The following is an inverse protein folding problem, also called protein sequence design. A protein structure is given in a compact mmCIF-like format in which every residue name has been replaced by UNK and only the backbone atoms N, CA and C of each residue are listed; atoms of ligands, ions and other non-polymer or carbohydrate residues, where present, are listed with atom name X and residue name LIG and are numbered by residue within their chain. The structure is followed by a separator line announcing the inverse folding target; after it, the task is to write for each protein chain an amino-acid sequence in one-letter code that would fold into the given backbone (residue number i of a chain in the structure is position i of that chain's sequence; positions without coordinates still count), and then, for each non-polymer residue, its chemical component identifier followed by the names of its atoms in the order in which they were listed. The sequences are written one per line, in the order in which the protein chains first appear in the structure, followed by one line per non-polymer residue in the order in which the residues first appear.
data_IF_845704621317
#
_entry.id   IF_845704621317
#
_cell.length_a   1.000
_cell.length_b   1.000
_cell.length_c   1.000
_cell.angle_alpha   90.00
_cell.angle_beta   90.00
_cell.angle_gamma   90.00
#
_symmetry.space_group_name_H-M   'P 1'
#
loop_
_entity.id
_entity.type
_entity.pdbx_description
1 polymer ?
#
# COMPACT_ATOMS: atom_id res chain seq x y z
N UNK A 1 -3.74 -30.35 20.69
CA UNK A 1 -4.02 -29.07 20.28
C UNK A 1 -4.30 -27.91 21.78
N UNK A 2 -2.94 -27.03 21.52
CA UNK A 2 -2.95 -26.42 23.31
C UNK A 2 -3.24 -25.29 23.16
N UNK A 3 -4.45 -25.46 23.76
CA UNK A 3 -4.91 -23.77 23.92
C UNK A 3 -4.42 -23.20 24.71
N UNK A 4 -3.72 -21.68 23.45
CA UNK A 4 -2.97 -20.74 23.91
C UNK A 4 -4.18 -19.63 24.54
N UNK A 5 -4.05 -19.72 25.48
CA UNK A 5 -4.85 -18.69 26.06
C UNK A 5 -4.20 -17.39 25.88
N UNK A 6 -5.02 -16.36 25.07
CA UNK A 6 -4.19 -15.28 24.89
C UNK A 6 -4.04 -14.54 25.34
N UNK A 7 -3.34 -14.20 26.33
CA UNK A 7 -2.91 -13.30 27.53
C UNK A 7 -3.51 -11.70 27.26
N UNK A 8 -4.41 -11.18 28.18
CA UNK A 8 -5.54 -10.25 27.83
C UNK A 8 -4.84 -8.58 27.83
N UNK A 9 -3.57 -9.00 28.64
CA UNK A 9 -2.14 -7.87 28.91
C UNK A 9 -1.70 -6.81 27.78
N UNK A 10 -2.33 -7.59 26.34
CA UNK A 10 -1.52 -6.70 25.15
C UNK A 10 -2.49 -6.08 24.43
N UNK A 11 -3.24 -5.31 25.17
CA UNK A 11 -4.39 -4.61 24.27
C UNK A 11 -3.32 -3.22 24.07
N UNK A 12 -2.85 -3.14 22.44
CA UNK A 12 -1.77 -2.05 22.18
C UNK A 12 -2.20 -0.52 22.94
N UNK A 13 -3.37 -0.60 22.83
CA UNK A 13 -3.87 0.75 23.11
C UNK A 13 -5.28 0.84 23.58
N UNK A 14 -5.17 0.61 25.41
CA UNK A 14 -6.16 1.24 26.35
C UNK A 14 -6.81 2.68 26.36
N UNK A 15 -5.93 3.23 25.83
CA UNK A 15 -6.47 4.94 25.33
C UNK A 15 -5.91 5.06 24.02
N UNK A 16 -6.59 6.38 24.02
CA UNK A 16 -6.05 7.23 22.23
C UNK A 16 -4.61 7.83 23.24
N UNK A 17 -3.52 7.71 22.85
CA UNK A 17 -2.35 8.19 22.74
C UNK A 17 -2.33 9.45 22.66
N UNK A 18 -1.87 10.85 23.84
CA UNK A 18 -1.42 11.85 23.49
C UNK A 18 -0.95 13.10 22.96
N UNK A 19 -1.00 13.72 22.17
CA UNK A 19 -0.29 14.53 20.49
C UNK A 19 0.66 14.56 20.86
N UNK A 20 1.43 14.98 22.10
CA UNK A 20 3.16 14.91 22.24
C UNK A 20 3.58 13.47 22.12
N UNK A 21 2.68 12.27 22.74
CA UNK A 21 3.70 11.25 22.35
C UNK A 21 3.54 11.17 20.86
N UNK A 22 2.73 11.14 20.16
CA UNK A 22 2.27 10.76 18.66
C UNK A 22 3.66 11.65 18.12
N UNK A 23 3.92 12.81 18.46
CA UNK A 23 5.08 13.67 17.81
C UNK A 23 6.44 13.52 18.11
N UNK A 24 6.12 12.71 19.36
CA UNK A 24 7.51 12.07 19.60
C UNK A 24 7.70 10.50 18.95
N UNK A 25 6.86 10.00 18.94
CA UNK A 25 7.02 8.86 17.99
C UNK A 25 7.35 9.20 16.48
N UNK A 26 6.63 10.15 15.86
CA UNK A 26 7.08 10.14 14.45
C UNK A 26 8.66 10.98 14.47
N UNK A 27 9.06 11.60 15.17
CA UNK A 27 10.16 12.26 15.45
C UNK A 27 11.41 10.90 15.64
N UNK A 28 11.04 10.11 16.15
CA UNK A 28 11.59 8.83 16.21
C UNK A 28 11.45 8.10 15.53
N UNK A 29 10.84 7.83 14.40
CA UNK A 29 10.47 7.06 13.11
C UNK A 29 10.91 7.74 11.78
N UNK A 30 11.52 9.45 12.17
CA UNK A 30 12.24 9.83 11.30
C UNK A 30 13.35 9.52 11.62
N UNK A 31 13.91 9.52 13.00
CA UNK A 31 16.00 9.27 13.40
C UNK A 31 16.01 7.65 12.64
N UNK A 32 15.45 7.27 13.40
CA UNK A 32 15.56 5.49 13.18
C UNK A 32 15.12 4.91 12.07
N UNK A 33 14.06 5.65 11.65
CA UNK A 33 13.73 4.90 10.06
C UNK A 33 14.67 4.74 8.65
N UNK A 34 14.55 3.74 8.43
CA UNK A 34 14.87 3.21 6.95
C UNK A 34 13.52 3.47 5.95
N UNK A 35 13.79 4.45 4.74
CA UNK A 35 12.74 4.66 3.73
C UNK A 35 13.50 3.17 2.90
N UNK A 36 14.49 3.50 1.42
CA UNK A 36 15.16 2.26 1.30
C UNK A 36 16.43 2.07 2.19
N UNK A 37 16.91 0.75 2.16
CA UNK A 37 18.27 0.71 2.73
C UNK A 37 19.34 1.63 3.21
N UNK A 38 19.33 2.66 2.15
CA UNK A 38 20.42 4.03 2.40
C UNK A 38 19.18 5.70 2.93
N UNK A 39 18.26 5.37 2.48
CA UNK A 39 17.87 6.79 2.27
C UNK A 39 16.81 6.91 3.66
N UNK A 40 16.95 8.12 4.09
CA UNK A 40 16.43 9.01 5.05
C UNK A 40 14.67 8.53 4.55
N UNK A 41 13.89 8.84 5.68
CA UNK A 41 12.58 9.11 5.36
C UNK A 41 11.78 9.89 4.82
N UNK A 42 11.15 9.89 4.20
CA UNK A 42 10.76 11.20 3.57
C UNK A 42 9.32 11.58 4.40
N UNK A 43 8.72 12.90 4.29
CA UNK A 43 7.45 13.74 4.90
C UNK A 43 6.33 12.38 4.72
N UNK A 44 5.98 11.77 3.19
CA UNK A 44 5.34 11.63 2.41
C UNK A 44 4.99 9.64 2.98
N UNK A 45 6.01 9.40 3.47
CA UNK A 45 5.93 8.19 4.48
C UNK A 45 5.60 8.59 5.76
N UNK A 46 6.17 9.47 6.42
CA UNK A 46 5.58 9.62 8.19
C UNK A 46 4.01 10.27 7.71
N UNK A 47 3.46 11.30 6.88
CA UNK A 47 2.60 11.18 7.10
C UNK A 47 1.23 9.96 6.99
N UNK A 48 1.93 8.98 5.79
CA UNK A 48 1.15 7.99 5.48
C UNK A 48 0.95 7.16 6.99
N UNK A 49 2.03 6.23 7.36
CA UNK A 49 2.10 6.30 8.97
C UNK A 49 1.59 6.65 9.85
N UNK A 50 1.59 8.14 10.32
CA UNK A 50 0.16 9.05 10.94
C UNK A 50 -1.53 8.74 10.46
N UNK A 51 -1.21 8.77 9.34
CA UNK A 51 -3.38 8.29 8.81
C UNK A 51 -3.48 7.03 9.54
N UNK A 52 -2.15 5.56 8.58
CA UNK A 52 -2.25 4.83 9.24
C UNK A 52 -2.62 4.31 10.81
N UNK A 53 -1.97 5.00 11.81
CA UNK A 53 -1.91 4.90 13.12
C UNK A 53 -2.69 5.19 13.83
N UNK A 54 -3.47 6.39 12.98
CA UNK A 54 -4.91 7.32 13.55
C UNK A 54 -5.84 6.27 13.03
N UNK A 55 -5.91 5.45 12.13
CA UNK A 55 -7.02 4.26 11.79
C UNK A 55 -6.93 3.18 12.74
N UNK A 56 -6.22 3.07 13.11
CA UNK A 56 -5.58 2.09 13.99
C UNK A 56 -6.07 1.95 15.31
N UNK A 57 -6.03 3.15 15.71
CA UNK A 57 -6.25 4.32 17.49
C UNK A 57 -8.08 3.71 17.05
N UNK A 58 -8.92 4.96 15.90
CA UNK A 58 -9.48 4.90 15.48
C UNK A 58 -10.57 3.48 15.76
N UNK A 59 -9.93 2.16 15.20
CA UNK A 59 -10.56 1.00 15.17
C UNK A 59 -10.63 0.60 16.55
N UNK A 60 -9.75 0.95 17.76
CA UNK A 60 -9.11 -0.06 18.62
C UNK A 60 -10.17 0.52 19.91
N UNK A 61 -10.06 1.99 20.08
CA UNK A 61 -10.26 2.91 20.92
C UNK A 61 -11.58 4.03 21.10
N UNK A 62 -12.44 3.20 19.40
CA UNK A 62 -13.56 4.76 19.25
C UNK A 62 -12.71 6.08 19.12
N UNK A 63 -11.56 6.83 19.63
CA UNK A 63 -11.51 7.76 19.73
C UNK A 63 -10.83 8.67 18.05
N UNK A 64 -11.47 9.60 17.66
CA UNK A 64 -10.98 10.45 16.74
C UNK A 64 -10.24 11.98 17.23
N UNK A 65 -9.21 12.25 16.92
CA UNK A 65 -8.37 13.04 17.07
C UNK A 65 -9.05 14.62 16.23
N UNK A 66 -8.90 15.69 17.61
CA UNK A 66 -9.63 16.72 16.47
C UNK A 66 -9.35 17.03 15.16
N UNK A 67 -10.07 18.35 14.52
CA UNK A 67 -9.24 18.62 13.37
C UNK A 67 -7.79 20.05 13.68
N UNK A 68 -8.26 20.19 14.86
CA UNK A 68 -6.67 21.21 14.93
C UNK A 68 -5.62 20.22 15.87
N UNK A 69 -5.97 19.14 16.14
CA UNK A 69 -4.67 18.43 16.42
C UNK A 69 -3.70 17.52 15.84
N UNK A 70 -5.23 17.35 14.61
CA UNK A 70 -4.80 16.67 13.28
C UNK A 70 -3.51 17.73 12.45
N UNK A 71 -4.15 18.98 12.45
CA UNK A 71 -3.59 20.24 11.98
C UNK A 71 -1.91 20.02 12.72
N UNK A 72 -1.97 20.03 13.92
CA UNK A 72 -0.94 20.64 14.65
C UNK A 72 0.00 19.21 14.17
N UNK A 73 -0.42 18.16 14.20
CA UNK A 73 0.59 16.93 13.77
C UNK A 73 0.83 16.88 12.23
N UNK A 74 0.24 17.59 11.10
CA UNK A 74 0.77 17.76 10.24
C UNK A 74 1.49 18.85 10.12
N UNK A 75 1.85 19.97 10.37
CA UNK A 75 2.47 21.26 10.66
C UNK A 75 4.13 20.39 11.19
N UNK A 76 4.07 19.53 11.92
CA UNK A 76 4.82 18.91 13.08
C UNK A 76 6.09 18.21 11.68
N UNK A 77 4.93 17.88 11.35
CA UNK A 77 5.41 16.44 10.00
C UNK A 77 5.97 17.17 8.91
N UNK A 78 6.02 18.70 8.89
CA UNK A 78 6.14 19.67 7.69
C UNK A 78 7.78 20.40 8.08
N UNK A 79 7.25 20.50 9.66
CA UNK A 79 9.08 20.74 9.63
C UNK A 79 10.30 19.80 10.42
N UNK A 80 9.69 18.67 10.10
CA UNK A 80 10.39 17.74 9.96
C UNK A 80 12.14 17.37 9.42
N UNK A 81 11.98 18.28 7.95
CA UNK A 81 12.92 18.01 7.11
C UNK A 81 13.56 18.87 7.54
N UNK A 82 13.83 20.25 8.57
CA UNK A 82 14.00 21.59 8.94
C UNK A 82 14.87 20.57 10.67
N UNK A 83 13.66 20.19 10.68
CA UNK A 83 14.16 19.50 12.58
C UNK A 83 14.88 18.40 12.62
N UNK A 84 15.17 17.00 11.59
CA UNK A 84 16.09 15.47 11.68
C UNK A 84 16.18 15.68 10.31
N UNK A 85 16.29 16.54 9.50
CA UNK A 85 16.47 16.34 7.73
C UNK A 85 15.66 15.24 6.90
N UNK A 86 14.67 15.12 7.39
CA UNK A 86 13.32 13.97 6.66
C UNK A 86 13.25 14.46 5.36
N UNK A 87 13.43 13.79 4.40
CA UNK A 87 13.43 13.90 2.68
C UNK A 87 12.27 14.38 2.45
N UNK A 88 12.54 15.31 1.37
CA UNK A 88 11.31 16.10 0.93
C UNK A 88 11.30 15.65 -0.80
N UNK A 89 11.94 14.89 -1.22
CA UNK A 89 12.18 14.17 -2.48
C UNK A 89 11.08 13.54 -2.76
N UNK A 90 10.17 14.00 -3.83
CA UNK A 90 9.04 12.60 -4.58
C UNK A 90 10.43 11.47 -4.92
N UNK A 91 9.96 10.05 -4.28
CA UNK A 91 10.53 9.10 -5.07
C UNK A 91 10.17 9.48 -7.06
N UNK A 92 11.73 8.74 -7.26
CA UNK A 92 11.70 8.50 -8.52
C UNK A 92 10.86 7.35 -8.73
N UNK A 93 9.80 7.49 -9.49
CA UNK A 93 9.21 5.50 -10.05
C UNK A 93 10.09 4.83 -11.03
N UNK A 94 10.47 4.07 -11.10
CA UNK A 94 10.68 3.23 -12.28
C UNK A 94 9.58 3.15 -13.31
N UNK A 95 9.80 3.15 -14.52
CA UNK A 95 8.67 3.22 -15.41
C UNK A 95 8.72 1.57 -16.19
N UNK A 96 7.48 0.75 -15.69
CA UNK A 96 7.82 -0.61 -16.36
C UNK A 96 8.08 -0.62 -17.93
N UNK A 97 8.60 -1.11 -18.61
CA UNK A 97 8.46 -1.14 -19.94
C UNK A 97 8.22 -2.63 -20.18
N UNK A 98 7.55 -2.53 -21.97
CA UNK A 98 7.57 -3.67 -22.30
C UNK A 98 8.23 -5.11 -22.31
N UNK A 99 9.50 -4.95 -22.32
CA UNK A 99 10.35 -6.27 -21.74
C UNK A 99 10.24 -6.78 -20.50
N UNK A 100 9.64 -5.79 -19.59
CA UNK A 100 9.69 -6.40 -18.28
C UNK A 100 8.24 -7.28 -17.84
N UNK A 101 7.44 -6.60 -18.86
CA UNK A 101 6.26 -7.86 -18.93
C UNK A 101 6.32 -9.60 -19.71
N UNK A 102 7.32 -9.34 -20.81
CA UNK A 102 8.07 -10.11 -21.56
C UNK A 102 8.69 -11.22 -20.52
N UNK A 103 9.32 -10.69 -20.08
CA UNK A 103 10.04 -11.64 -19.01
C UNK A 103 9.03 -11.97 -17.67
N UNK A 104 8.05 -11.28 -17.24
CA UNK A 104 7.28 -11.76 -16.17
C UNK A 104 6.32 -12.69 -16.82
N UNK A 105 6.07 -12.66 -17.97
CA UNK A 105 5.68 -13.61 -18.59
C UNK A 105 6.15 -14.89 -18.85
N UNK A 106 7.74 -14.73 -19.25
CA UNK A 106 8.27 -15.71 -19.77
C UNK A 106 8.35 -16.66 -18.36
N UNK A 107 8.73 -16.02 -17.07
CA UNK A 107 8.90 -16.69 -15.92
C UNK A 107 7.67 -17.41 -15.60
N UNK A 108 6.35 -16.56 -16.05
CA UNK A 108 5.34 -17.08 -15.43
C UNK A 108 5.33 -18.37 -16.46
N UNK A 109 5.24 -18.71 -17.19
CA UNK A 109 5.15 -19.98 -18.18
C UNK A 109 6.31 -20.85 -17.94
N UNK A 110 7.69 -20.39 -17.94
CA UNK A 110 8.44 -21.47 -18.21
C UNK A 110 9.39 -21.41 -16.62
N UNK A 111 9.47 -21.12 -15.65
CA UNK A 111 9.86 -21.12 -14.51
C UNK A 111 9.21 -21.34 -13.35
N UNK A 112 8.13 -20.90 -13.62
CA UNK A 112 7.23 -20.81 -11.39
C UNK A 112 7.15 -22.38 -11.65
N UNK A 113 7.17 -22.39 -10.37
CA UNK A 113 6.87 -23.82 -9.86
C UNK A 113 5.41 -23.49 -8.93
N UNK A 114 4.72 -22.47 -8.69
CA UNK A 114 3.75 -22.77 -8.06
C UNK A 114 2.53 -23.53 -8.72
N UNK A 115 2.11 -23.95 -7.87
CA UNK A 115 1.17 -24.70 -7.98
C UNK A 115 -0.38 -24.12 -8.33
N UNK A 116 -0.70 -23.48 -9.28
CA UNK A 116 -2.09 -23.02 -9.38
C UNK A 116 -3.69 -23.84 -9.08
N UNK A 117 -4.08 -22.90 -8.43
CA UNK A 117 -5.42 -23.97 -8.07
C UNK A 117 -6.44 -24.14 -9.13
N UNK A 118 -6.18 -23.61 -10.34
CA UNK A 118 -6.98 -23.70 -11.40
C UNK A 118 -5.97 -23.71 -12.33
N UNK A 119 -5.59 -23.88 -13.86
CA UNK A 119 -4.85 -23.40 -14.82
C UNK A 119 -5.27 -22.25 -15.06
N UNK A 120 -6.43 -21.87 -15.51
CA UNK A 120 -6.96 -20.70 -15.81
C UNK A 120 -6.73 -19.48 -15.00
N UNK A 121 -5.87 -19.51 -14.02
CA UNK A 121 -5.71 -18.12 -12.89
C UNK A 121 -4.41 -17.92 -13.79
N UNK A 122 -3.74 -18.81 -14.10
CA UNK A 122 -2.41 -18.09 -14.94
C UNK A 122 -2.63 -17.40 -16.47
N UNK A 123 -3.63 -18.08 -17.25
CA UNK A 123 -3.81 -17.27 -18.54
C UNK A 123 -4.50 -15.65 -17.90
N UNK A 124 -5.40 -16.09 -17.17
CA UNK A 124 -6.19 -14.51 -17.01
C UNK A 124 -5.25 -13.82 -16.50
N UNK A 125 -4.11 -13.88 -15.47
CA UNK A 125 -3.19 -13.40 -15.16
C UNK A 125 -2.25 -13.04 -16.60
N UNK A 126 -1.91 -13.75 -17.55
CA UNK A 126 -1.25 -13.22 -18.82
C UNK A 126 -1.87 -12.59 -19.60
N UNK A 127 -3.22 -12.74 -19.84
CA UNK A 127 -3.95 -11.94 -20.58
C UNK A 127 -4.36 -10.32 -19.89
N UNK A 128 -4.40 -10.51 -18.68
CA UNK A 128 -4.47 -9.64 -17.72
C UNK A 128 -3.21 -8.52 -18.30
N UNK A 129 -1.69 -8.87 -18.19
CA UNK A 129 -0.62 -8.36 -18.35
C UNK A 129 -0.36 -8.04 -19.43
N UNK A 130 -1.01 -8.41 -20.51
CA UNK A 130 -0.65 -8.02 -22.30
C UNK A 130 -1.60 -6.83 -22.25
N UNK A 131 -2.86 -7.11 -21.49
CA UNK A 131 -3.62 -5.78 -21.91
C UNK A 131 -3.08 -4.20 -21.03
N UNK A 132 -2.82 -4.79 -19.89
CA UNK A 132 -1.72 -3.46 -19.45
C UNK A 132 -1.02 -3.01 -20.18
N UNK A 133 0.17 -4.04 -20.28
CA UNK A 133 0.96 -3.45 -21.18
C UNK A 133 0.59 -2.37 -22.37
N UNK A 134 -0.16 -2.98 -23.42
CA UNK A 134 -0.53 -2.46 -24.76
C UNK A 134 -1.36 -1.38 -24.69
N UNK A 135 -2.40 -1.18 -23.44
CA UNK A 135 -2.74 -0.01 -23.17
C UNK A 135 -2.20 0.90 -22.60
N UNK A 136 -1.15 0.28 -21.51
CA UNK A 136 -0.61 1.80 -20.39
C UNK A 136 -1.73 1.43 -18.99
N UNK A 137 -2.55 0.50 -19.05
CA UNK A 137 -3.74 0.41 -17.99
C UNK A 137 -3.86 0.45 -16.93
N UNK A 138 -4.35 1.02 -15.69
CA UNK A 138 -3.35 0.90 -14.18
C UNK A 138 -4.59 -0.51 -13.60
N UNK A 139 -4.52 -1.13 -13.14
CA UNK A 139 -5.31 -2.59 -12.68
C UNK A 139 -6.48 -1.92 -12.41
N UNK A 140 -6.88 -0.77 -11.51
CA UNK A 140 -8.38 0.28 -11.10
C UNK A 140 -8.90 0.64 -12.59
N UNK A 141 -8.30 0.70 -13.50
CA UNK A 141 -9.34 1.19 -15.19
C UNK A 141 -9.46 -0.37 -15.95
N UNK A 142 -9.11 -1.66 -15.53
CA UNK A 142 -9.60 -2.93 -15.84
C UNK A 142 -10.23 -3.95 -15.22
N UNK A 143 -10.56 -3.86 -13.96
CA UNK A 143 -11.07 -4.34 -12.50
C UNK A 143 -11.94 -3.12 -11.65
N UNK A 144 -12.88 -3.18 -11.72
CA UNK A 144 -13.79 -2.47 -10.80
C UNK A 144 -13.08 -2.40 -9.44
N UNK A 145 -12.79 -0.97 -9.27
CA UNK A 145 -12.31 -0.91 -8.49
C UNK A 145 -13.62 -0.25 -7.24
N UNK A 146 -13.31 -0.33 -6.04
CA UNK A 146 -14.24 0.15 -4.58
C UNK A 146 -14.56 1.47 -4.76
N UNK A 147 -13.97 2.35 -5.76
CA UNK A 147 -13.76 3.98 -5.86
C UNK A 147 -15.06 3.98 -7.07
N UNK A 148 -15.56 2.57 -7.75
CA UNK A 148 -16.45 2.85 -8.87
C UNK A 148 -17.52 1.47 -8.67
N UNK A 149 -17.66 1.68 -7.36
CA UNK A 149 -18.65 -0.15 -7.09
C UNK A 149 -19.87 0.56 -8.04
N UNK A 150 -20.09 -0.88 -8.54
CA UNK A 150 -21.44 -0.73 -8.97
C UNK A 150 -21.53 -0.21 -10.34
N UNK A 151 -19.93 0.33 -10.82
CA UNK A 151 -20.56 1.18 -12.09
C UNK A 151 -20.69 0.22 -13.52
N UNK A 152 -20.00 -0.85 -12.84
CA UNK A 152 -19.91 -2.22 -14.26
C UNK A 152 -19.30 -1.69 -15.18
N UNK A 153 -18.18 -1.03 -15.44
CA UNK A 153 -16.93 -0.40 -16.52
C UNK A 153 -15.91 -1.13 -16.44
N UNK A 154 -15.51 -2.10 -15.82
CA UNK A 154 -14.75 -2.58 -15.85
C UNK A 154 -14.40 -4.00 -16.93
N UNK A 155 -13.87 -5.08 -17.01
CA UNK A 155 -13.34 -6.40 -18.12
C UNK A 155 -14.30 -7.05 -17.27
N UNK A 156 -15.34 -7.75 -17.79
CA UNK A 156 -15.84 -9.15 -17.64
C UNK A 156 -15.95 -10.46 -18.33
N UNK A 157 -15.88 -11.34 -17.38
CA UNK A 157 -16.03 -12.29 -18.14
C UNK A 157 -17.28 -12.33 -19.27
N UNK A 158 -16.29 -12.77 -20.45
CA UNK A 158 -17.06 -12.91 -21.97
C UNK A 158 -17.00 -11.49 -23.38
N UNK A 159 -16.36 -10.29 -21.96
CA UNK A 159 -15.78 -9.30 -22.93
C UNK A 159 -15.41 -9.26 -23.48
N UNK A 160 -14.33 -10.28 -23.55
CA UNK A 160 -13.19 -10.94 -24.45
C UNK A 160 -13.16 -12.10 -25.07
N UNK A 161 -13.28 -12.61 -26.51
CA UNK A 161 -13.41 -13.60 -27.57
C UNK A 161 -11.75 -14.29 -27.61
N UNK A 162 -11.15 -15.21 -27.70
CA UNK A 162 -9.77 -15.50 -28.66
C UNK A 162 -10.51 -15.80 -29.65
N UNK A 163 -10.07 -15.79 -30.62
CA UNK A 163 -10.19 -15.68 -32.11
C UNK A 163 -8.53 -16.49 -32.67
N UNK A 164 -8.56 -18.28 -32.56
CA UNK A 164 -7.64 -18.37 -33.17
C UNK A 164 -7.71 -18.76 -34.43
N UNK A 165 -7.07 -18.19 -35.58
CA UNK A 165 -7.04 -18.41 -36.81
C UNK A 165 -6.20 -19.37 -37.49
#
# INVERSE_FOLDING_TARGET
MKNLKIQAQDEPFSSAPPLEHVKLFLRWRCRKGQARLDQKMTIYSIRKEFHQWQRAVRYDTCYSYSASDVRAIITFIEDLPSLEGASTKKRTKSVAHYSDIEDILYYLWCCDDYVWRHPRQMVQISFYLLVVAYYGLRPGEIVESSSHRNSNEGVKYKDASLCLY
#
